data_IF_041615679113
#
_entry.id   IF_041615679113
#
_cell.length_a   1.000
_cell.length_b   1.000
_cell.length_c   1.000
_cell.angle_alpha   90.00
_cell.angle_beta   90.00
_cell.angle_gamma   90.00
#
_symmetry.space_group_name_H-M   'P 1'
#
loop_
_entity.id
_entity.type
_entity.pdbx_description
1 polymer ?
#
# COMPACT_ATOMS: atom_id res chain seq x y z
N UNK A 1 29.98 -44.75 -22.77
CA UNK A 1 29.14 -44.42 -23.64
C UNK A 1 28.25 -42.80 -23.80
N UNK A 2 28.45 -43.25 -25.11
CA UNK A 2 27.90 -41.54 -25.50
C UNK A 2 27.00 -41.55 -26.57
N UNK A 3 25.78 -40.88 -26.66
CA UNK A 3 24.70 -40.56 -27.56
C UNK A 3 24.41 -39.40 -27.62
N UNK A 4 24.93 -38.59 -28.38
CA UNK A 4 25.26 -37.23 -28.99
C UNK A 4 23.71 -37.56 -29.72
N UNK A 5 22.43 -36.52 -29.71
CA UNK A 5 21.37 -36.34 -30.33
C UNK A 5 21.45 -35.24 -30.66
N UNK A 6 21.04 -35.01 -32.28
CA UNK A 6 21.53 -33.32 -32.93
C UNK A 6 19.96 -33.38 -33.30
N UNK A 7 19.29 -31.62 -32.67
CA UNK A 7 18.52 -31.21 -32.94
C UNK A 7 18.08 -30.80 -34.60
N UNK A 8 17.00 -30.11 -35.13
CA UNK A 8 16.61 -29.60 -36.16
C UNK A 8 16.09 -28.26 -35.74
N UNK A 9 16.85 -27.34 -36.19
CA UNK A 9 16.59 -25.80 -36.09
C UNK A 9 15.50 -25.57 -36.76
N UNK A 10 14.28 -24.80 -36.35
CA UNK A 10 13.33 -24.00 -36.92
C UNK A 10 13.58 -22.48 -37.15
N UNK A 11 13.85 -22.07 -38.30
CA UNK A 11 14.24 -20.74 -38.67
C UNK A 11 12.49 -20.11 -39.53
N UNK A 12 11.88 -19.65 -38.57
CA UNK A 12 10.99 -18.80 -38.74
C UNK A 12 10.97 -17.29 -39.64
N UNK A 13 10.95 -17.16 -40.49
CA UNK A 13 10.50 -15.98 -41.42
C UNK A 13 10.34 -14.60 -41.10
N UNK A 14 10.97 -13.82 -40.92
CA UNK A 14 10.57 -12.50 -40.85
C UNK A 14 10.09 -11.87 -42.11
N UNK A 15 8.70 -11.36 -41.96
CA UNK A 15 7.52 -10.66 -43.05
C UNK A 15 7.82 -9.22 -42.56
N UNK A 16 8.52 -8.61 -43.49
CA UNK A 16 8.33 -6.93 -42.96
C UNK A 16 7.42 -6.73 -44.53
N UNK A 17 6.79 -5.83 -44.22
CA UNK A 17 6.35 -4.80 -45.09
C UNK A 17 5.98 -3.30 -44.67
N UNK A 18 6.40 -2.63 -45.78
CA UNK A 18 6.90 -1.14 -45.46
C UNK A 18 5.54 0.15 -45.36
N UNK A 19 6.06 1.09 -44.40
CA UNK A 19 5.81 2.90 -44.83
C UNK A 19 4.45 2.84 -44.85
N UNK A 20 4.50 3.70 -44.01
CA UNK A 20 4.04 5.05 -44.08
C UNK A 20 3.45 6.35 -43.42
N UNK A 21 4.56 7.43 -43.52
CA UNK A 21 4.63 8.63 -42.83
C UNK A 21 3.22 9.03 -42.75
N UNK A 22 2.98 9.91 -41.21
CA UNK A 22 1.38 10.43 -41.19
C UNK A 22 1.73 11.79 -40.34
N UNK A 23 2.06 12.63 -39.95
CA UNK A 23 1.68 13.80 -39.78
C UNK A 23 1.21 14.03 -38.08
N UNK A 24 1.50 15.12 -37.43
CA UNK A 24 1.21 15.38 -36.30
C UNK A 24 0.20 15.97 -36.72
N UNK A 25 -1.17 16.13 -35.79
CA UNK A 25 -2.03 17.59 -35.98
C UNK A 25 -1.78 17.69 -34.38
N UNK A 26 -1.38 18.99 -33.70
CA UNK A 26 -1.83 19.68 -32.75
C UNK A 26 -3.46 19.91 -32.70
N UNK A 27 -3.94 19.91 -31.47
CA UNK A 27 -4.98 20.49 -30.96
C UNK A 27 -4.76 20.72 -29.67
N UNK A 28 -4.20 22.06 -29.34
CA UNK A 28 -5.30 23.25 -28.99
C UNK A 28 -6.49 22.74 -28.14
N UNK A 29 -6.07 22.43 -26.74
CA UNK A 29 -7.73 22.90 -25.44
C UNK A 29 -7.61 23.88 -25.52
N UNK A 30 -7.71 25.30 -26.35
CA UNK A 30 -8.64 26.84 -25.66
C UNK A 30 -9.67 26.88 -24.86
N UNK A 31 -9.63 27.57 -23.90
CA UNK A 31 -10.63 27.05 -22.85
C UNK A 31 -11.72 27.63 -22.38
N UNK A 32 -11.90 27.90 -21.30
CA UNK A 32 -12.74 28.90 -21.04
C UNK A 32 -13.14 28.80 -19.53
N UNK A 33 -13.21 29.62 -18.35
CA UNK A 33 -13.29 29.34 -17.09
C UNK A 33 -14.33 29.35 -16.50
N UNK A 34 -14.68 28.62 -15.64
CA UNK A 34 -15.88 28.55 -14.84
C UNK A 34 -15.36 29.31 -13.31
N UNK A 35 -15.97 30.86 -13.21
CA UNK A 35 -15.32 30.97 -11.62
C UNK A 35 -16.51 31.00 -10.93
N UNK A 36 -15.60 30.47 -10.11
CA UNK A 36 -16.61 30.42 -8.82
C UNK A 36 -16.20 31.48 -7.63
N UNK A 37 -16.94 32.66 -6.99
CA UNK A 37 -16.51 33.33 -6.50
C UNK A 37 -16.58 33.00 -4.92
N UNK A 38 -15.48 33.70 -4.15
CA UNK A 38 -15.50 33.32 -2.43
C UNK A 38 -14.12 33.33 -2.12
N UNK A 39 -13.69 34.62 -2.11
CA UNK A 39 -12.44 34.64 -1.57
C UNK A 39 -11.98 34.49 -0.13
N UNK A 40 -11.09 34.15 0.27
CA UNK A 40 -10.05 34.09 1.72
C UNK A 40 -10.28 32.98 2.37
N UNK A 41 -9.56 32.40 3.40
CA UNK A 41 -8.75 32.20 3.90
C UNK A 41 -7.17 31.66 3.15
N UNK A 42 -6.24 32.63 3.45
CA UNK A 42 -4.86 32.33 4.02
C UNK A 42 -4.35 31.10 4.57
N UNK A 43 -4.53 30.01 4.55
CA UNK A 43 -3.87 28.76 5.26
C UNK A 43 -3.78 28.01 4.50
N UNK A 44 -2.29 27.49 4.38
CA UNK A 44 -1.77 26.46 3.54
C UNK A 44 -2.93 25.30 3.85
N UNK A 45 -3.62 24.73 2.62
CA UNK A 45 -4.36 23.82 2.59
C UNK A 45 -3.70 22.42 2.09
N UNK A 46 -3.03 21.73 2.81
CA UNK A 46 -2.61 20.59 2.17
C UNK A 46 -3.60 20.03 1.53
N UNK A 47 -3.16 19.07 0.48
CA UNK A 47 -3.64 18.00 -0.76
C UNK A 47 -4.86 17.33 -0.13
N UNK A 48 -6.14 17.09 -0.26
CA UNK A 48 -6.68 16.43 0.52
C UNK A 48 -7.05 15.19 -0.41
N UNK A 49 -6.60 14.15 -0.15
CA UNK A 49 -6.48 12.99 -0.82
C UNK A 49 -7.44 11.57 -0.52
N UNK A 50 -7.84 11.38 -1.37
CA UNK A 50 -9.10 9.99 -1.30
C UNK A 50 -8.64 9.04 -1.35
N UNK A 51 -9.92 8.04 -0.76
CA UNK A 51 -9.65 6.15 -0.31
C UNK A 51 -8.41 5.79 -1.31
N UNK A 52 -8.95 5.61 -2.14
CA UNK A 52 -7.46 5.24 -3.75
C UNK A 52 -6.60 5.64 -3.64
N UNK A 53 -5.93 6.68 -3.32
CA UNK A 53 -4.69 7.28 -3.68
C UNK A 53 -4.35 7.45 -1.75
N UNK A 54 -4.86 7.19 -0.64
CA UNK A 54 -4.61 6.39 0.67
C UNK A 54 -4.00 4.86 0.56
N UNK A 55 -5.15 4.28 -0.09
CA UNK A 55 -4.60 2.63 -0.62
C UNK A 55 -3.23 2.50 -1.41
N UNK A 56 -3.48 3.38 -2.63
CA UNK A 56 -2.23 3.36 -3.87
C UNK A 56 -0.69 3.55 -2.76
N UNK A 57 -1.09 4.74 -1.81
CA UNK A 57 0.34 4.70 -1.82
C UNK A 57 0.82 3.71 -0.15
N UNK A 58 -0.60 3.35 0.41
CA UNK A 58 -0.40 1.96 1.52
C UNK A 58 0.54 1.01 0.37
N UNK A 59 0.16 0.50 -0.68
CA UNK A 59 0.51 -0.26 -1.51
C UNK A 59 2.05 -0.41 -1.86
N UNK A 60 2.43 1.07 -2.12
CA UNK A 60 3.51 1.14 -2.68
C UNK A 60 4.78 1.41 -1.67
N UNK A 61 4.12 1.92 -0.67
CA UNK A 61 4.95 2.06 0.77
C UNK A 61 5.66 0.41 1.16
N UNK A 62 4.19 -0.81 1.01
CA UNK A 62 4.64 -1.64 1.60
C UNK A 62 5.57 -2.51 0.69
N UNK A 63 5.49 -2.44 -1.17
CA UNK A 63 6.11 -3.17 -2.00
C UNK A 63 7.38 -2.29 -1.69
N UNK A 64 8.07 -1.12 -1.22
CA UNK A 64 9.22 -0.70 -1.24
C UNK A 64 10.25 -1.21 0.50
N UNK A 65 9.25 -1.30 0.97
CA UNK A 65 9.85 -1.91 2.14
C UNK A 65 9.90 -3.20 2.89
N UNK A 66 9.36 -3.94 1.33
CA UNK A 66 8.91 -5.68 1.82
C UNK A 66 10.25 -6.06 0.53
N UNK A 67 10.95 -6.81 1.08
CA UNK A 67 12.15 -7.88 0.56
C UNK A 67 11.67 -9.64 0.44
N UNK A 68 11.40 -9.86 -1.27
CA UNK A 68 11.00 -10.91 -1.36
C UNK A 68 9.74 -11.68 -0.81
N UNK A 69 8.92 -10.76 -0.63
CA UNK A 69 7.45 -10.67 -0.01
C UNK A 69 7.85 -10.51 1.22
N UNK A 70 8.44 -10.25 1.97
CA UNK A 70 8.84 -10.31 3.60
C UNK A 70 8.73 -8.73 3.78
N UNK A 71 7.55 -8.55 4.35
CA UNK A 71 8.05 -7.52 5.23
C UNK A 71 8.34 -7.69 7.08
N UNK A 72 9.18 -7.02 7.15
CA UNK A 72 10.14 -6.98 8.57
C UNK A 72 9.62 -6.30 9.56
N UNK A 73 9.29 -6.64 10.67
CA UNK A 73 9.15 -5.66 11.92
C UNK A 73 9.63 -6.01 12.95
N UNK A 74 9.83 -5.25 14.07
CA UNK A 74 10.24 -5.69 15.50
C UNK A 74 8.96 -5.43 16.31
N UNK A 75 8.15 -5.99 17.38
CA UNK A 75 7.56 -6.27 17.71
C UNK A 75 8.10 -5.79 19.00
N UNK A 76 8.38 -4.50 19.55
CA UNK A 76 8.69 -4.14 20.87
C UNK A 76 7.88 -4.31 22.21
N UNK A 77 6.69 -4.63 22.00
CA UNK A 77 5.77 -5.58 23.22
C UNK A 77 6.94 -6.81 23.80
N UNK A 78 6.86 -7.63 22.43
CA UNK A 78 7.41 -9.28 22.76
C UNK A 78 8.62 -9.38 22.47
N UNK A 79 9.55 -8.41 21.86
CA UNK A 79 10.80 -8.10 21.72
C UNK A 79 11.04 -9.15 20.07
N UNK A 80 10.08 -9.51 19.42
CA UNK A 80 10.03 -10.50 18.61
C UNK A 80 10.32 -9.87 17.35
N UNK A 81 11.40 -10.12 16.38
CA UNK A 81 11.67 -9.90 14.56
C UNK A 81 10.79 -10.82 14.22
N UNK A 82 9.57 -10.03 13.63
CA UNK A 82 8.30 -10.44 12.70
C UNK A 82 8.67 -10.43 11.65
N UNK A 83 8.40 -11.73 10.83
CA UNK A 83 8.66 -11.89 9.13
C UNK A 83 7.28 -12.21 8.72
N UNK A 84 6.65 -11.04 8.28
CA UNK A 84 5.18 -11.26 7.88
C UNK A 84 4.93 -11.11 6.03
N UNK A 85 3.85 -11.97 5.42
CA UNK A 85 3.23 -11.56 4.18
C UNK A 85 2.03 -10.20 4.24
N UNK A 86 2.26 -9.72 3.24
CA UNK A 86 0.70 -8.77 3.41
C UNK A 86 -0.10 -9.16 2.80
N UNK A 87 -1.61 -9.32 3.56
CA UNK A 87 -2.77 -9.93 3.35
C UNK A 87 -3.55 -8.91 2.28
N UNK A 88 -3.77 -7.92 3.31
CA UNK A 88 -4.65 -6.83 2.57
C UNK A 88 -4.89 -5.68 3.34
N UNK A 89 -5.44 -4.73 2.67
CA UNK A 89 -5.62 -3.28 3.09
C UNK A 89 -7.27 -3.65 3.72
N UNK A 90 -7.90 -3.07 4.82
CA UNK A 90 -9.04 -2.50 5.70
C UNK A 90 -9.43 -1.95 5.06
N UNK A 91 -11.18 -1.86 4.48
CA UNK A 91 -11.99 -0.50 4.05
C UNK A 91 -13.28 -0.58 5.38
N UNK A 92 -12.84 0.98 5.72
CA UNK A 92 -12.73 2.09 5.01
C UNK A 92 -11.36 2.51 5.12
N UNK A 93 -10.43 2.97 4.68
CA UNK A 93 -9.55 3.72 5.02
C UNK A 93 -9.55 5.30 4.88
N UNK A 94 -9.20 5.99 6.06
CA UNK A 94 -9.69 7.18 6.86
C UNK A 94 -8.83 8.24 6.90
N UNK A 95 -9.56 9.77 6.68
CA UNK A 95 -8.73 10.73 7.06
C UNK A 95 -9.00 11.14 8.45
N UNK A 96 -7.76 11.42 9.53
CA UNK A 96 -7.83 12.28 10.78
C UNK A 96 -7.77 13.62 10.95
N UNK A 97 -9.20 13.92 10.79
CA UNK A 97 -9.14 15.42 10.71
C UNK A 97 -7.95 15.90 11.44
N UNK A 98 -7.17 16.80 10.82
CA UNK A 98 -5.61 17.76 11.13
C UNK A 98 -4.68 16.95 11.73
N UNK A 99 -4.56 15.39 11.04
CA UNK A 99 -3.68 14.99 11.98
C UNK A 99 -3.34 13.92 10.66
N UNK A 100 -3.80 13.90 9.70
CA UNK A 100 -3.27 13.20 8.42
C UNK A 100 -4.26 11.83 8.42
N UNK A 101 -3.59 10.91 7.75
CA UNK A 101 -4.53 9.54 7.36
C UNK A 101 -4.16 8.29 7.92
N UNK A 102 -5.19 7.42 7.59
CA UNK A 102 -5.08 6.18 8.38
C UNK A 102 -5.36 5.05 7.61
N UNK A 103 -5.05 3.79 7.67
CA UNK A 103 -4.93 2.44 6.84
C UNK A 103 -4.79 1.78 8.46
N UNK A 104 -5.78 0.15 8.13
CA UNK A 104 -5.47 -0.78 8.79
C UNK A 104 -5.14 -1.86 7.75
N UNK A 105 -4.55 -2.61 8.28
CA UNK A 105 -4.19 -3.83 7.44
C UNK A 105 -4.19 -5.34 8.07
N UNK A 106 -3.51 -6.51 7.45
CA UNK A 106 -3.60 -7.67 7.67
C UNK A 106 -2.32 -8.02 7.05
N UNK A 107 -1.64 -8.91 8.11
CA UNK A 107 -0.52 -9.58 7.44
C UNK A 107 -0.51 -10.34 8.21
N UNK A 108 0.20 -11.73 7.75
CA UNK A 108 0.25 -13.06 8.02
C UNK A 108 1.63 -13.35 8.52
N UNK A 109 1.86 -14.20 9.47
CA UNK A 109 3.38 -14.88 9.84
C UNK A 109 3.47 -15.72 8.74
N UNK A 110 4.65 -15.49 8.05
CA UNK A 110 5.35 -16.87 7.07
C UNK A 110 5.55 -18.16 7.25
N UNK A 111 4.93 -18.87 6.76
CA UNK A 111 4.50 -20.74 7.23
C UNK A 111 3.59 -20.56 8.44
N UNK A 112 3.01 -19.89 8.19
CA UNK A 112 1.82 -20.34 9.77
C UNK A 112 0.84 -19.18 9.70
N UNK A 113 -0.01 -20.41 8.73
CA UNK A 113 -1.57 -20.00 8.10
C UNK A 113 -2.84 -19.60 9.38
N UNK A 114 -3.31 -18.31 9.43
CA UNK A 114 -4.39 -18.05 9.82
C UNK A 114 -3.33 -17.35 11.14
N UNK A 115 -2.36 -17.03 11.40
CA UNK A 115 -1.73 -16.58 12.36
C UNK A 115 -1.76 -15.09 12.01
N UNK A 116 -2.90 -14.41 11.54
CA UNK A 116 -2.96 -12.80 11.00
C UNK A 116 -2.18 -11.51 12.32
N UNK A 117 -1.36 -10.97 11.86
CA UNK A 117 -1.77 -9.59 12.24
C UNK A 117 -2.23 -8.65 11.91
N UNK A 118 -3.08 -7.63 12.77
CA UNK A 118 -3.37 -6.49 12.47
C UNK A 118 -2.69 -5.34 12.28
N UNK A 119 -2.32 -4.90 11.36
CA UNK A 119 -0.99 -3.17 11.51
C UNK A 119 -1.35 -2.16 11.33
N UNK A 120 -1.94 -1.24 11.87
CA UNK A 120 -2.56 0.49 11.44
C UNK A 120 -1.36 0.88 11.09
N UNK A 121 -1.30 1.61 9.87
CA UNK A 121 -0.63 2.74 9.73
C UNK A 121 -1.15 3.93 9.37
N UNK A 122 -0.29 5.22 9.51
CA UNK A 122 -0.15 6.68 9.84
C UNK A 122 0.43 6.83 8.97
N UNK A 123 0.00 7.84 7.51
CA UNK A 123 0.55 8.81 6.53
C UNK A 123 0.08 10.22 6.71
N UNK A 124 1.19 11.38 6.22
CA UNK A 124 1.25 12.39 5.93
C UNK A 124 1.53 13.02 4.43
N UNK A 125 1.04 13.97 4.24
CA UNK A 125 1.44 14.45 2.80
C UNK A 125 3.09 14.93 3.10
N UNK A 126 3.83 14.36 2.02
CA UNK A 126 5.12 14.76 1.76
C UNK A 126 4.88 15.11 0.30
N UNK A 127 6.24 16.12 0.33
CA UNK A 127 6.43 16.58 -1.04
C UNK A 127 5.34 16.13 -2.26
N UNK A 128 3.57 16.59 -1.90
CA UNK A 128 3.33 16.20 -2.55
C UNK A 128 2.42 14.99 -2.42
N UNK A 129 2.72 14.06 -2.09
CA UNK A 129 2.78 12.03 -1.76
C UNK A 129 2.04 12.07 -0.27
N UNK A 130 0.92 11.13 -0.25
CA UNK A 130 1.01 10.51 1.41
C UNK A 130 2.30 9.69 1.32
N UNK A 131 3.12 9.59 2.26
CA UNK A 131 3.79 8.68 2.88
C UNK A 131 3.73 8.32 4.18
N UNK A 132 4.05 7.14 4.37
CA UNK A 132 3.75 6.33 5.89
C UNK A 132 4.54 7.17 7.00
N UNK A 133 4.56 7.28 7.72
CA UNK A 133 4.98 7.82 8.98
C UNK A 133 5.02 7.05 10.20
N UNK A 134 4.05 6.56 10.81
CA UNK A 134 4.06 5.51 12.03
C UNK A 134 3.40 4.25 11.75
N UNK A 135 3.57 3.30 12.12
CA UNK A 135 3.20 1.78 12.14
C UNK A 135 3.22 1.15 13.71
N UNK A 136 2.25 0.70 13.66
CA UNK A 136 1.77 -0.20 14.82
C UNK A 136 1.15 -1.79 14.85
N UNK A 137 1.34 -2.43 15.75
CA UNK A 137 0.52 -3.46 16.00
C UNK A 137 -0.55 -2.95 16.67
N UNK A 138 -2.12 -3.40 15.86
CA UNK A 138 -3.08 -3.05 16.86
C UNK A 138 -3.39 -4.00 17.45
N UNK A 139 -3.59 -5.41 16.67
CA UNK A 139 -4.00 -6.95 16.65
C UNK A 139 -2.99 -7.73 16.69
N UNK A 140 -2.64 -8.85 17.46
CA UNK A 140 -2.09 -10.06 17.97
C UNK A 140 -2.48 -11.16 17.61
N UNK A 141 -2.40 -11.90 17.06
CA UNK A 141 -2.80 -13.55 17.53
C UNK A 141 -3.08 -13.99 18.50
N UNK A 142 -3.79 -15.11 18.92
CA UNK A 142 -3.39 -15.71 20.42
C UNK A 142 -4.31 -17.01 19.89
N UNK A 143 -3.53 -18.11 20.42
CA UNK A 143 -4.27 -18.91 20.21
C UNK A 143 -5.47 -19.47 21.78
N UNK A 144 -6.87 -19.74 20.79
CA UNK A 144 -7.80 -19.88 21.75
C UNK A 144 -8.44 -21.19 20.95
N UNK A 145 -8.51 -22.04 21.76
CA UNK A 145 -9.19 -23.49 21.52
C UNK A 145 -8.98 -24.21 20.57
N UNK A 146 -7.71 -24.09 20.11
CA UNK A 146 -6.62 -24.33 18.80
C UNK A 146 -6.77 -23.65 17.26
N UNK A 147 -7.33 -22.36 17.43
CA UNK A 147 -7.95 -21.13 16.76
C UNK A 147 -6.90 -20.18 16.54
N UNK A 148 -6.34 -19.81 15.64
CA UNK A 148 -5.92 -18.25 15.87
C UNK A 148 -7.19 -17.13 16.05
N UNK A 149 -7.19 -16.18 17.04
CA UNK A 149 -7.67 -15.12 16.87
C UNK A 149 -7.38 -13.86 17.37
N UNK A 150 -7.51 -12.49 16.49
CA UNK A 150 -6.22 -11.82 16.66
C UNK A 150 -7.42 -10.86 17.94
N UNK A 151 -5.96 -10.46 18.66
CA UNK A 151 -6.29 -9.58 20.35
C UNK A 151 -5.74 -8.55 19.72
N UNK A 152 -6.67 -7.40 20.44
CA UNK A 152 -6.04 -5.94 20.21
C UNK A 152 -5.40 -5.36 21.55
N UNK A 153 -4.18 -4.90 21.56
CA UNK A 153 -3.40 -4.20 22.53
C UNK A 153 -3.95 -2.70 22.49
N UNK A 154 -4.28 -2.15 21.79
CA UNK A 154 -5.03 -0.81 22.00
C UNK A 154 -6.37 -0.39 21.11
N UNK A 155 -7.20 0.32 21.50
CA UNK A 155 -8.17 0.80 20.65
C UNK A 155 -8.15 2.38 20.48
N UNK A 156 -9.17 2.74 20.17
CA UNK A 156 -9.50 4.23 19.43
C UNK A 156 -10.06 5.29 20.70
N UNK A 157 -9.60 6.00 20.79
CA UNK A 157 -10.45 6.82 21.99
C UNK A 157 -10.41 8.74 21.23
N UNK A 158 -10.72 9.23 20.72
CA UNK A 158 -11.25 10.75 20.31
C UNK A 158 -9.67 10.91 18.96
N UNK A 159 -9.51 9.58 18.45
CA UNK A 159 -8.45 9.36 17.52
C UNK A 159 -7.24 9.16 17.60
N UNK A 160 -7.14 8.82 19.11
CA UNK A 160 -5.70 8.26 19.46
C UNK A 160 -5.30 6.92 20.15
N UNK A 161 -4.39 6.09 19.61
CA UNK A 161 -4.44 4.74 20.13
C UNK A 161 -4.37 5.20 21.96
N UNK A 162 -5.52 3.88 22.98
CA UNK A 162 -5.22 3.58 23.80
C UNK A 162 -5.52 2.23 24.24
N UNK A 163 -4.12 1.53 25.21
CA UNK A 163 -3.94 0.93 25.47
C UNK A 163 -5.22 0.15 26.36
N UNK A 164 -5.33 -1.04 25.44
CA UNK A 164 -6.33 -2.07 26.40
C UNK A 164 -5.57 -2.58 27.88
N UNK A 165 -6.52 -2.63 28.92
CA UNK A 165 -5.74 -3.19 29.87
C UNK A 165 -6.23 -4.84 29.78
#
# INVERSE_FOLDING_TARGET
MIKKILLPAVMSAFLALPVLAGEHPGKEHAGKPAEHPGEEHAGTTAPVFTAAQIKQAMKAHIDAVTKNGVFAIHDPKTHQDLKLKFVKIHDPVREIKGKGYFACTDFEVIGETGKLYDLDFWLNPKEGKLAVTDTKIHKEPQQVGGQWVKTARYTFVNDKPVEVK
#
